data_IF_390738173706
#
_entry.id   IF_390738173706
#
_cell.length_a   1.000
_cell.length_b   1.000
_cell.length_c   1.000
_cell.angle_alpha   90.00
_cell.angle_beta   90.00
_cell.angle_gamma   90.00
#
_symmetry.space_group_name_H-M   'P 1'
#
loop_
_entity.id
_entity.type
_entity.pdbx_description
1 polymer ?
#
# COMPACT_ATOMS: atom_id res chain seq x y z
N UNK A 1 9.78 -6.51 -12.66
CA UNK A 1 8.05 -6.07 -13.74
C UNK A 1 7.21 -5.05 -13.07
N UNK A 2 7.31 -3.91 -13.76
CA UNK A 2 6.27 -2.89 -12.98
C UNK A 2 5.19 -3.39 -12.63
N UNK A 3 4.87 -2.47 -11.16
CA UNK A 3 3.67 -3.06 -10.41
C UNK A 3 3.00 -1.95 -9.75
N UNK A 4 1.27 -2.29 -9.27
CA UNK A 4 0.89 -1.18 -8.56
C UNK A 4 0.46 -2.12 -7.38
N UNK A 5 0.03 -1.46 -6.20
CA UNK A 5 0.16 -1.90 -4.84
C UNK A 5 -1.32 -1.00 -4.43
N UNK A 6 -2.91 -1.87 -4.53
CA UNK A 6 -3.63 -1.22 -3.88
C UNK A 6 -3.81 -1.46 -2.31
N UNK A 7 -4.15 -0.30 -1.82
CA UNK A 7 -4.42 -0.13 -0.27
C UNK A 7 -5.61 0.32 0.00
N UNK A 8 -6.53 -0.94 1.02
CA UNK A 8 -7.69 0.06 1.33
C UNK A 8 -7.25 0.31 3.20
N UNK A 9 -7.02 1.07 3.10
CA UNK A 9 -6.21 2.06 4.56
C UNK A 9 -7.08 1.47 6.03
N UNK A 10 -6.56 0.70 7.08
CA UNK A 10 -6.93 0.75 8.23
C UNK A 10 -6.22 -0.25 8.86
N UNK A 11 -6.09 -0.65 10.11
CA UNK A 11 -5.41 -1.70 11.18
C UNK A 11 -5.32 -3.24 10.55
N UNK A 12 -6.77 -2.92 10.05
CA UNK A 12 -7.10 -4.29 8.80
C UNK A 12 -6.88 -3.95 7.57
N UNK A 13 -5.66 -4.22 7.07
CA UNK A 13 -5.60 -3.70 5.65
C UNK A 13 -6.62 -4.43 4.18
N UNK A 14 -7.05 -4.24 3.39
CA UNK A 14 -7.09 -5.07 2.25
C UNK A 14 -5.74 -4.91 1.05
N UNK A 15 -5.19 -5.39 0.31
CA UNK A 15 -4.18 -5.07 -0.47
C UNK A 15 -4.27 -5.99 -1.59
N UNK A 16 -3.77 -5.79 -2.57
CA UNK A 16 -3.98 -6.05 -3.95
C UNK A 16 -3.03 -5.15 -4.92
N UNK A 17 -2.17 -6.21 -5.48
CA UNK A 17 -1.11 -6.32 -5.96
C UNK A 17 -1.70 -6.45 -7.87
N UNK A 18 -0.81 -5.47 -8.46
CA UNK A 18 -1.20 -5.76 -10.23
C UNK A 18 -0.06 -5.41 -10.70
N UNK A 19 0.02 -5.85 -11.69
CA UNK A 19 1.09 -6.14 -12.65
C UNK A 19 1.05 -4.64 -13.74
N UNK A 20 1.83 -5.02 -14.46
CA UNK A 20 1.92 -3.78 -15.53
C UNK A 20 1.26 -4.04 -16.59
N UNK A 21 0.54 -5.43 -16.74
CA UNK A 21 -0.49 -5.35 -17.71
C UNK A 21 -1.44 -5.37 -16.95
N UNK A 22 -1.93 -5.20 -15.93
CA UNK A 22 -2.82 -4.14 -15.32
C UNK A 22 -3.45 -5.65 -14.59
N UNK A 23 -2.92 -6.51 -14.81
CA UNK A 23 -3.63 -8.08 -13.93
C UNK A 23 -3.69 -8.14 -12.76
N UNK A 24 -4.65 -8.52 -11.82
CA UNK A 24 -3.95 -8.72 -10.69
C UNK A 24 -3.39 -10.20 -10.73
N UNK A 25 -2.20 -9.65 -9.62
CA UNK A 25 -1.14 -10.96 -9.24
C UNK A 25 -1.53 -11.34 -7.94
N UNK A 26 -2.14 -11.15 -6.64
CA UNK A 26 -2.38 -11.29 -5.61
C UNK A 26 -3.06 -10.35 -5.04
N UNK A 27 -3.89 -11.12 -3.51
CA UNK A 27 -4.41 -9.70 -3.36
C UNK A 27 -4.59 -10.52 -1.93
N UNK A 28 -5.24 -10.04 -0.44
CA UNK A 28 -4.63 -10.38 0.77
C UNK A 28 -5.33 -8.94 1.68
N UNK A 29 -5.71 -9.78 2.81
CA UNK A 29 -6.30 -8.96 3.92
C UNK A 29 -5.13 -9.30 5.16
N UNK A 30 -4.37 -8.17 5.57
CA UNK A 30 -3.73 -7.99 6.81
C UNK A 30 -4.03 -6.86 8.25
N UNK A 31 -3.78 -8.05 8.81
CA UNK A 31 -4.20 -7.33 10.98
C UNK A 31 -3.21 -6.65 10.87
N UNK A 32 -2.42 -5.62 10.66
CA UNK A 32 -0.91 -5.04 11.42
C UNK A 32 -1.33 -4.99 13.34
N UNK A 33 -3.49 -5.12 14.23
CA UNK A 33 -3.49 -5.23 15.39
C UNK A 33 -3.42 -3.22 15.88
N UNK A 34 -1.88 -2.64 15.55
CA UNK A 34 -1.62 -1.50 16.55
C UNK A 34 -0.56 -0.67 15.73
N UNK A 35 -0.96 0.82 15.58
CA UNK A 35 -0.09 1.82 14.46
C UNK A 35 1.48 1.35 14.71
N UNK A 36 2.17 0.98 15.83
CA UNK A 36 3.31 0.22 15.57
C UNK A 36 4.14 -0.74 14.93
N UNK A 37 2.90 -1.74 14.79
CA UNK A 37 3.22 -2.33 13.75
C UNK A 37 2.63 -2.53 12.28
N UNK A 38 2.09 -1.45 12.13
CA UNK A 38 1.62 -1.10 10.74
C UNK A 38 2.90 -0.87 10.21
N UNK A 39 3.50 0.40 10.87
CA UNK A 39 4.66 1.20 10.84
C UNK A 39 5.27 0.27 10.05
N UNK A 40 6.06 -1.23 11.21
CA UNK A 40 6.89 -1.46 10.74
C UNK A 40 6.67 -2.77 9.44
N UNK A 41 5.18 -3.15 9.28
CA UNK A 41 4.52 -4.20 8.36
C UNK A 41 4.76 -3.36 7.14
N UNK A 42 4.04 -1.48 7.14
CA UNK A 42 4.29 -1.08 5.64
C UNK A 42 5.84 -0.80 5.11
N UNK A 43 6.69 -0.72 5.99
CA UNK A 43 8.14 -1.12 5.49
C UNK A 43 8.78 -2.22 4.95
N UNK A 44 8.23 -2.93 5.45
CA UNK A 44 8.39 -4.90 5.31
C UNK A 44 7.91 -4.91 3.77
N UNK A 45 6.39 -5.01 3.55
CA UNK A 45 5.85 -5.07 2.41
C UNK A 45 6.48 -4.06 1.17
N UNK A 46 6.53 -3.05 1.63
CA UNK A 46 7.39 -1.95 0.20
C UNK A 46 8.79 -2.46 -0.07
N UNK A 47 9.45 -3.57 0.67
CA UNK A 47 10.88 -3.77 0.64
C UNK A 47 10.53 -5.41 0.00
N UNK A 48 9.80 -6.05 0.20
CA UNK A 48 9.27 -7.24 -0.92
C UNK A 48 9.13 -7.17 -2.08
N UNK A 49 8.48 -5.91 -2.33
CA UNK A 49 7.65 -5.38 -3.44
C UNK A 49 8.95 -4.16 -4.25
N UNK A 50 9.81 -5.03 -4.11
CA UNK A 50 10.92 -3.68 -4.86
C UNK A 50 11.06 -3.17 -6.37
N UNK A 51 10.00 -3.45 -7.08
CA UNK A 51 9.55 -3.08 -8.63
C UNK A 51 8.29 -2.41 -8.69
N UNK A 52 7.86 -2.15 -7.36
CA UNK A 52 6.68 -1.24 -7.05
C UNK A 52 6.77 0.29 -8.06
N UNK A 53 6.04 0.72 -8.34
CA UNK A 53 5.86 1.77 -9.08
C UNK A 53 4.53 2.46 -8.77
N UNK A 54 3.95 2.22 -8.15
CA UNK A 54 2.91 2.96 -8.20
C UNK A 54 2.20 2.20 -6.39
N UNK A 55 2.30 3.27 -5.54
CA UNK A 55 1.32 2.94 -4.51
C UNK A 55 -0.51 3.53 -4.28
N UNK A 56 -1.52 3.02 -4.39
CA UNK A 56 -2.72 3.40 -4.55
C UNK A 56 -3.20 3.35 -2.70
N UNK A 57 -3.48 4.35 -2.53
CA UNK A 57 -4.07 4.39 -1.07
C UNK A 57 -6.03 4.70 -0.69
N UNK A 58 -6.57 3.84 -0.52
CA UNK A 58 -7.79 4.10 -0.50
C UNK A 58 -8.38 4.64 0.73
N UNK A 59 -8.77 6.04 1.30
CA UNK A 59 -9.55 6.18 2.32
C UNK A 59 -8.49 7.18 3.16
N UNK A 60 -8.53 7.36 4.69
CA UNK A 60 -7.50 8.13 5.40
C UNK A 60 -6.55 7.99 6.29
N UNK A 61 -7.37 6.57 6.92
CA UNK A 61 -6.70 6.55 8.49
C UNK A 61 -5.47 6.22 8.00
N UNK A 62 -4.21 6.92 8.93
CA UNK A 62 -2.80 6.00 8.48
C UNK A 62 -2.21 5.93 7.26
N UNK A 63 -3.00 7.06 6.19
CA UNK A 63 -2.28 7.54 4.82
C UNK A 63 -0.85 8.17 4.97
N UNK A 64 -0.58 8.66 5.96
CA UNK A 64 0.56 9.74 6.38
C UNK A 64 1.62 8.30 6.44
N UNK A 65 1.64 7.49 7.26
CA UNK A 65 2.42 6.34 7.15
C UNK A 65 2.81 5.69 5.94
N UNK A 66 2.17 5.68 5.22
CA UNK A 66 2.55 5.03 3.83
C UNK A 66 2.77 5.80 3.08
N UNK A 67 2.49 7.09 2.70
CA UNK A 67 3.20 8.23 2.02
C UNK A 67 4.64 8.36 2.44
N UNK A 68 4.49 8.56 3.67
CA UNK A 68 6.13 8.55 4.35
C UNK A 68 7.11 7.28 4.37
N UNK A 69 6.41 6.37 4.25
CA UNK A 69 7.50 5.32 3.92
C UNK A 69 7.62 4.71 2.31
N UNK A 70 6.58 5.33 1.37
CA UNK A 70 6.73 5.34 0.06
C UNK A 70 7.37 6.64 -0.57
N UNK A 71 7.16 7.92 -0.01
CA UNK A 71 8.75 8.49 -0.04
C UNK A 71 10.01 8.49 0.17
N UNK A 72 10.39 8.06 1.15
CA UNK A 72 11.79 7.33 1.42
C UNK A 72 12.05 6.01 -0.07
N UNK A 73 11.49 5.63 -0.47
CA UNK A 73 11.63 4.34 -1.85
C UNK A 73 11.45 5.38 -3.18
N UNK A 74 11.03 6.67 -2.98
CA UNK A 74 10.56 7.58 -4.47
C UNK A 74 9.39 6.53 -4.83
N UNK A 75 8.33 6.26 -4.58
CA UNK A 75 6.95 5.57 -5.14
C UNK A 75 6.27 6.14 -4.91
N UNK A 76 5.64 6.53 -6.30
CA UNK A 76 4.88 7.71 -6.34
C UNK A 76 3.74 7.15 -5.58
N UNK A 77 2.76 8.07 -4.50
CA UNK A 77 1.24 7.42 -4.45
C UNK A 77 0.40 8.69 -5.24
N UNK A 78 -0.70 7.74 -5.41
CA UNK A 78 -2.16 8.57 -5.78
C UNK A 78 -3.27 7.74 -4.45
N UNK A 79 -3.80 9.11 -4.18
CA UNK A 79 -4.84 9.02 -2.93
C UNK A 79 -5.90 9.08 -3.97
N UNK A 80 -6.96 7.89 -3.16
CA UNK A 80 -8.00 7.75 -3.71
C UNK A 80 -9.53 8.07 -2.22
N UNK A 81 -9.66 9.22 -2.17
CA UNK A 81 -10.86 9.51 -1.59
C UNK A 81 -12.28 8.72 -1.68
N UNK A 82 -12.89 8.30 -0.78
CA UNK A 82 -14.12 7.57 -1.10
C UNK A 82 -15.51 8.62 -1.36
N UNK A 83 -15.52 9.26 -2.47
CA UNK A 83 -16.37 9.48 -2.71
C UNK A 83 -17.89 9.22 -1.75
N UNK A 84 -18.56 10.36 -1.14
CA UNK A 84 -19.62 9.51 -0.78
C UNK A 84 -21.33 9.80 -1.64
#
# INVERSE_FOLDING_TARGET
MASLLAVDLGLRTGLALYADDGRLRWYRSHNFGARPRLKRGIHALLAENADLQWLVLEGGAFADLWEHAAAKRAIPVLRVSAEQ
#
